data_IF_319038850413
#
_entry.id   IF_319038850413
#
_cell.length_a   1.000
_cell.length_b   1.000
_cell.length_c   1.000
_cell.angle_alpha   90.00
_cell.angle_beta   90.00
_cell.angle_gamma   90.00
#
_symmetry.space_group_name_H-M   'P 1'
#
loop_
_entity.id
_entity.type
_entity.pdbx_description
1 polymer ?
#
# COMPACT_ATOMS: atom_id res chain seq x y z
N UNK A 1 24.80 -73.42 -14.18
CA UNK A 1 23.56 -72.56 -14.80
C UNK A 1 22.36 -73.01 -14.70
N UNK A 2 21.23 -72.57 -13.98
CA UNK A 2 20.28 -72.87 -13.24
C UNK A 2 18.77 -71.81 -14.63
N UNK A 3 18.38 -72.81 -15.20
CA UNK A 3 17.23 -72.17 -16.08
C UNK A 3 15.92 -71.81 -15.64
N UNK A 4 15.60 -71.11 -15.39
CA UNK A 4 13.99 -70.83 -15.14
C UNK A 4 13.04 -70.62 -16.24
N UNK A 5 11.91 -71.63 -16.59
CA UNK A 5 11.13 -71.35 -17.53
C UNK A 5 10.16 -71.65 -17.45
N UNK A 6 9.49 -70.96 -16.24
CA UNK A 6 7.85 -71.59 -15.93
C UNK A 6 6.83 -70.86 -16.63
N UNK A 7 5.83 -71.70 -17.63
CA UNK A 7 5.26 -71.17 -18.29
C UNK A 7 3.85 -70.30 -17.72
N UNK A 8 3.86 -70.87 -16.73
CA UNK A 8 2.70 -70.19 -15.28
C UNK A 8 2.84 -68.92 -14.58
N UNK A 9 4.04 -68.19 -14.31
CA UNK A 9 4.56 -67.79 -13.36
C UNK A 9 3.49 -67.13 -12.57
N UNK A 10 2.50 -65.82 -13.41
CA UNK A 10 1.57 -65.26 -12.31
C UNK A 10 0.55 -66.46 -11.50
N UNK A 11 0.93 -67.82 -11.49
CA UNK A 11 -0.33 -68.81 -11.14
C UNK A 11 0.53 -68.98 -9.30
N UNK A 12 1.99 -68.58 -9.38
CA UNK A 12 3.03 -68.61 -8.11
C UNK A 12 2.52 -67.55 -7.20
N UNK A 13 1.88 -66.28 -7.59
CA UNK A 13 1.18 -65.19 -6.83
C UNK A 13 -0.50 -65.51 -7.07
N UNK A 14 -1.11 -66.13 -6.52
CA UNK A 14 -2.53 -66.87 -7.18
C UNK A 14 -3.20 -65.67 -6.06
N UNK A 15 -2.84 -65.06 -5.07
CA UNK A 15 -3.48 -63.64 -4.68
C UNK A 15 -3.52 -62.74 -5.26
N UNK A 16 -2.31 -62.54 -5.45
CA UNK A 16 -2.27 -61.01 -6.46
C UNK A 16 -2.65 -61.20 -7.85
N UNK A 17 -3.12 -62.34 -8.34
CA UNK A 17 -2.93 -62.55 -9.98
C UNK A 17 -4.81 -62.43 -9.66
N UNK A 18 -5.36 -63.02 -8.71
CA UNK A 18 -6.65 -63.14 -8.84
C UNK A 18 -7.19 -61.80 -8.75
N UNK A 19 -7.07 -61.32 -7.41
CA UNK A 19 -7.32 -59.76 -6.85
C UNK A 19 -7.12 -58.91 -8.24
N UNK A 20 -6.07 -58.50 -8.87
CA UNK A 20 -5.27 -57.99 -10.15
C UNK A 20 -6.87 -58.23 -11.27
N UNK A 21 -7.10 -60.01 -11.59
CA UNK A 21 -8.09 -59.84 -13.07
C UNK A 21 -9.35 -59.72 -12.26
N UNK A 22 -9.74 -59.81 -11.15
CA UNK A 22 -10.90 -59.39 -10.64
C UNK A 22 -11.11 -57.86 -10.68
N UNK A 23 -10.12 -56.78 -10.45
CA UNK A 23 -10.51 -56.06 -10.59
C UNK A 23 -10.60 -55.32 -12.16
N UNK A 24 -9.40 -55.98 -12.88
CA UNK A 24 -9.98 -56.43 -14.36
C UNK A 24 -11.28 -56.28 -14.99
N UNK A 25 -11.71 -57.34 -14.71
CA UNK A 25 -12.97 -58.18 -14.82
C UNK A 25 -14.58 -56.82 -14.46
N UNK A 26 -14.07 -56.47 -12.97
CA UNK A 26 -15.18 -55.95 -12.70
C UNK A 26 -15.41 -54.11 -12.95
N UNK A 27 -14.52 -53.82 -13.79
CA UNK A 27 -14.26 -52.45 -14.00
C UNK A 27 -14.21 -52.45 -16.00
N UNK A 28 -14.19 -53.42 -16.46
CA UNK A 28 -14.50 -54.07 -17.90
C UNK A 28 -16.05 -54.03 -17.84
N UNK A 29 -16.84 -55.15 -16.51
CA UNK A 29 -18.34 -54.80 -16.89
C UNK A 29 -18.72 -53.43 -16.58
N UNK A 30 -18.47 -52.67 -15.60
CA UNK A 30 -18.93 -51.45 -15.32
C UNK A 30 -18.49 -50.39 -16.52
N UNK A 31 -17.90 -50.47 -16.83
CA UNK A 31 -17.72 -49.60 -18.24
C UNK A 31 -18.29 -49.85 -19.74
N UNK A 32 -18.41 -51.37 -20.32
CA UNK A 32 -19.23 -51.38 -21.12
C UNK A 32 -20.68 -51.43 -21.00
N UNK A 33 -21.20 -51.42 -19.60
CA UNK A 33 -22.46 -51.29 -19.57
C UNK A 33 -22.70 -50.38 -17.96
N UNK A 34 -22.63 -49.23 -18.24
CA UNK A 34 -22.66 -48.15 -17.36
C UNK A 34 -24.19 -48.01 -16.58
N UNK A 35 -25.36 -48.40 -17.19
CA UNK A 35 -26.64 -48.63 -16.57
C UNK A 35 -26.42 -49.17 -15.09
N UNK A 36 -27.43 -49.05 -14.37
CA UNK A 36 -27.33 -49.45 -13.28
C UNK A 36 -28.67 -50.49 -13.05
N UNK A 37 -29.42 -50.44 -13.59
CA UNK A 37 -30.73 -51.27 -13.46
C UNK A 37 -30.78 -52.33 -14.60
N UNK A 38 -29.93 -51.87 -16.06
CA UNK A 38 -30.04 -52.38 -17.17
C UNK A 38 -28.54 -53.35 -17.36
N UNK A 39 -28.85 -54.12 -17.71
CA UNK A 39 -26.88 -54.80 -17.88
C UNK A 39 -27.19 -54.65 -19.76
N UNK A 40 -26.35 -54.31 -20.63
CA UNK A 40 -26.89 -53.98 -21.79
C UNK A 40 -25.26 -53.05 -22.83
N UNK A 41 -25.19 -53.67 -23.50
CA UNK A 41 -23.73 -53.22 -24.44
C UNK A 41 -23.90 -53.09 -26.12
N UNK A 42 -23.76 -52.36 -26.36
CA UNK A 42 -23.84 -52.58 -27.94
C UNK A 42 -22.82 -52.82 -28.87
N UNK A 43 -22.38 -53.68 -29.90
CA UNK A 43 -21.78 -54.14 -30.29
C UNK A 43 -21.51 -53.49 -31.53
N UNK A 44 -21.53 -52.69 -32.40
CA UNK A 44 -21.13 -52.07 -33.83
C UNK A 44 -19.93 -52.04 -34.09
N UNK A 45 -20.07 -52.11 -35.62
CA UNK A 45 -18.46 -52.08 -36.62
C UNK A 45 -18.14 -50.80 -36.80
N UNK A 46 -19.22 -50.00 -36.58
CA UNK A 46 -19.02 -48.54 -36.84
C UNK A 46 -18.40 -47.90 -35.76
N UNK A 47 -16.84 -47.88 -35.52
CA UNK A 47 -16.49 -47.18 -34.10
C UNK A 47 -15.43 -46.07 -34.49
N UNK A 48 -15.32 -45.47 -33.39
CA UNK A 48 -14.13 -44.28 -33.80
C UNK A 48 -12.74 -44.68 -32.52
N UNK A 49 -11.68 -44.56 -33.01
CA UNK A 49 -10.38 -44.94 -31.84
C UNK A 49 -10.49 -44.07 -30.86
N UNK A 50 -10.38 -44.98 -29.62
CA UNK A 50 -10.48 -44.24 -28.00
C UNK A 50 -12.23 -44.49 -27.49
N UNK A 51 -12.60 -44.27 -28.14
CA UNK A 51 -14.22 -44.79 -27.77
C UNK A 51 -14.93 -45.78 -27.05
N UNK A 52 -15.41 -45.90 -26.26
CA UNK A 52 -15.98 -47.34 -25.62
C UNK A 52 -16.74 -48.36 -26.62
N UNK A 53 -17.08 -47.56 -27.27
CA UNK A 53 -17.57 -49.06 -29.06
C UNK A 53 -16.12 -49.53 -29.84
N UNK A 54 -15.06 -49.03 -29.65
CA UNK A 54 -13.87 -49.56 -29.94
C UNK A 54 -13.58 -50.66 -29.17
N UNK A 55 -13.50 -50.41 -27.82
CA UNK A 55 -13.23 -51.20 -26.90
C UNK A 55 -14.18 -52.72 -26.96
N UNK A 56 -15.65 -52.11 -27.18
CA UNK A 56 -16.33 -53.20 -26.72
C UNK A 56 -16.43 -54.00 -28.10
N UNK A 57 -15.80 -53.78 -29.49
CA UNK A 57 -16.14 -54.15 -30.83
C UNK A 57 -14.65 -55.19 -30.77
N UNK A 58 -13.54 -54.54 -30.26
CA UNK A 58 -12.22 -55.27 -30.12
C UNK A 58 -12.40 -56.56 -29.04
N UNK A 59 -13.16 -56.80 -27.93
CA UNK A 59 -13.23 -57.62 -27.11
C UNK A 59 -14.22 -58.63 -27.40
N UNK A 60 -15.20 -58.13 -28.12
CA UNK A 60 -15.96 -59.44 -28.32
C UNK A 60 -15.72 -60.20 -29.62
N UNK A 61 -15.17 -61.51 -29.37
CA UNK A 61 -14.85 -62.02 -30.51
C UNK A 61 -16.10 -62.91 -31.11
N UNK A 62 -17.22 -63.29 -30.42
CA UNK A 62 -18.63 -64.22 -31.12
C UNK A 62 -19.77 -63.15 -30.00
N UNK A 63 -21.08 -63.25 -30.74
CA UNK A 63 -21.88 -62.84 -30.69
C UNK A 63 -23.20 -63.63 -30.97
N UNK A 64 -24.18 -64.21 -30.32
CA UNK A 64 -24.94 -65.16 -30.87
C UNK A 64 -24.68 -66.36 -31.79
N UNK A 65 -23.19 -66.68 -31.57
CA UNK A 65 -22.81 -68.08 -32.63
C UNK A 65 -22.52 -67.82 -32.96
N UNK A 66 -21.97 -66.72 -33.54
CA UNK A 66 -21.59 -65.72 -34.82
C UNK A 66 -20.01 -65.46 -34.84
N UNK A 67 -19.41 -65.82 -35.18
CA UNK A 67 -17.34 -65.56 -35.33
C UNK A 67 -17.97 -64.10 -35.54
N UNK A 68 -17.13 -63.08 -35.03
CA UNK A 68 -16.87 -61.39 -35.83
C UNK A 68 -15.73 -60.90 -35.10
N UNK A 69 -14.87 -62.53 -35.22
CA UNK A 69 -12.91 -62.22 -35.17
C UNK A 69 -12.72 -62.51 -36.73
N UNK A 70 -11.73 -61.04 -37.32
CA UNK A 70 -10.96 -60.60 -36.79
C UNK A 70 -11.85 -58.87 -36.84
N UNK A 71 -11.79 -58.08 -35.50
CA UNK A 71 -12.74 -56.81 -35.66
C UNK A 71 -11.76 -55.79 -36.81
N UNK A 72 -12.71 -54.66 -37.42
CA UNK A 72 -12.13 -53.74 -38.23
C UNK A 72 -11.31 -52.69 -37.73
N UNK A 73 -10.82 -52.26 -38.53
CA UNK A 73 -10.08 -50.77 -38.40
C UNK A 73 -10.84 -49.40 -37.92
N UNK A 74 -10.84 -49.32 -36.72
CA UNK A 74 -11.14 -47.53 -36.55
C UNK A 74 -11.16 -47.06 -37.30
N UNK A 75 -12.67 -46.08 -37.91
CA UNK A 75 -12.62 -45.00 -38.61
C UNK A 75 -11.39 -43.99 -38.65
N UNK A 76 -11.32 -43.21 -37.36
CA UNK A 76 -10.07 -42.52 -37.21
C UNK A 76 -8.90 -43.17 -36.47
N UNK A 77 -7.92 -42.66 -36.81
CA UNK A 77 -6.33 -43.45 -36.22
C UNK A 77 -5.58 -41.89 -35.75
N UNK A 78 -5.94 -41.69 -34.37
CA UNK A 78 -5.23 -40.11 -33.60
C UNK A 78 -4.00 -40.20 -34.65
N UNK A 79 -3.57 -39.18 -34.95
CA UNK A 79 -2.25 -38.49 -35.70
C UNK A 79 -1.78 -37.65 -34.99
N UNK A 80 -0.91 -38.57 -33.76
CA UNK A 80 0.03 -37.98 -33.29
C UNK A 80 -0.70 -37.27 -31.34
N UNK A 81 -0.40 -36.96 -30.92
CA UNK A 81 -0.82 -36.22 -29.59
C UNK A 81 -1.39 -34.88 -29.87
N UNK A 82 -2.40 -34.32 -29.45
CA UNK A 82 -2.34 -33.21 -29.82
C UNK A 82 -1.21 -32.09 -28.57
N UNK A 83 -0.96 -31.26 -29.64
CA UNK A 83 -0.07 -30.29 -28.69
C UNK A 83 -0.33 -29.54 -27.87
N UNK A 84 0.41 -29.82 -27.02
CA UNK A 84 0.09 -29.58 -25.14
C UNK A 84 0.35 -28.16 -25.24
N UNK A 85 -1.00 -27.43 -24.74
CA UNK A 85 -0.58 -25.93 -24.72
C UNK A 85 -0.10 -25.49 -23.72
N UNK A 86 1.01 -24.81 -23.67
CA UNK A 86 2.32 -24.02 -22.60
C UNK A 86 1.60 -23.71 -21.86
N UNK A 87 2.31 -23.35 -20.09
CA UNK A 87 2.33 -23.20 -19.12
C UNK A 87 2.53 -21.48 -19.15
N UNK A 88 1.95 -21.29 -18.46
CA UNK A 88 1.89 -19.33 -18.21
C UNK A 88 3.73 -19.25 -17.86
N UNK A 89 4.37 -19.97 -17.24
CA UNK A 89 6.00 -19.80 -16.99
C UNK A 89 6.53 -20.10 -18.55
N UNK A 90 5.99 -20.99 -19.44
CA UNK A 90 6.57 -20.99 -20.91
C UNK A 90 6.36 -20.15 -21.43
N UNK A 91 5.07 -19.22 -21.62
CA UNK A 91 5.06 -18.32 -21.99
C UNK A 91 5.89 -16.76 -21.53
N UNK A 92 5.92 -16.62 -20.24
CA UNK A 92 6.52 -15.51 -19.63
C UNK A 92 8.13 -16.05 -20.29
N UNK A 93 8.83 -17.19 -19.83
CA UNK A 93 10.25 -17.10 -20.70
C UNK A 93 10.08 -17.13 -22.07
N UNK A 94 9.43 -17.67 -22.81
CA UNK A 94 9.63 -17.15 -24.32
C UNK A 94 9.84 -15.32 -24.30
N UNK A 95 8.71 -14.97 -23.83
CA UNK A 95 8.91 -13.27 -23.68
C UNK A 95 10.09 -12.63 -23.45
N UNK A 96 10.78 -13.11 -21.85
CA UNK A 96 11.85 -12.78 -21.74
C UNK A 96 12.93 -13.39 -22.57
N UNK A 97 13.47 -14.18 -23.21
CA UNK A 97 14.08 -14.54 -24.78
C UNK A 97 13.77 -13.50 -25.47
N UNK A 98 12.52 -13.11 -25.85
CA UNK A 98 12.67 -12.21 -27.09
C UNK A 98 13.84 -10.91 -26.93
N UNK A 99 13.58 -10.76 -25.68
CA UNK A 99 14.73 -9.26 -24.76
C UNK A 99 16.19 -9.36 -25.31
N UNK A 100 16.65 -8.68 -26.47
CA UNK A 100 17.79 -8.87 -26.18
C UNK A 100 18.77 -8.18 -25.41
N UNK A 101 20.19 -8.98 -25.20
CA UNK A 101 20.97 -8.22 -24.29
C UNK A 101 21.28 -6.92 -24.65
N UNK A 102 21.06 -6.39 -25.68
CA UNK A 102 21.15 -4.86 -25.80
C UNK A 102 20.16 -4.12 -25.59
N UNK A 103 18.78 -4.68 -25.62
CA UNK A 103 17.63 -3.83 -25.33
C UNK A 103 17.63 -3.70 -23.60
N UNK A 104 18.20 -4.48 -23.19
CA UNK A 104 18.42 -4.83 -21.43
C UNK A 104 19.05 -3.59 -21.08
N UNK A 105 20.56 -3.57 -21.32
CA UNK A 105 21.59 -2.82 -21.48
C UNK A 105 21.09 -1.34 -21.48
N UNK A 106 20.32 -0.85 -22.94
CA UNK A 106 19.83 0.35 -23.33
C UNK A 106 19.35 0.60 -22.43
N UNK A 107 18.22 -0.04 -21.63
CA UNK A 107 17.21 0.33 -21.21
C UNK A 107 17.78 1.05 -19.87
N UNK A 108 18.27 -0.38 -19.29
CA UNK A 108 19.01 0.37 -17.90
C UNK A 108 20.01 1.49 -17.98
N UNK A 109 20.58 1.88 -19.18
CA UNK A 109 21.29 2.74 -19.42
C UNK A 109 20.74 4.46 -19.54
N UNK A 110 19.78 4.02 -20.50
CA UNK A 110 19.07 4.88 -20.77
C UNK A 110 17.80 5.54 -19.00
N UNK A 111 17.38 4.59 -18.80
CA UNK A 111 17.09 5.36 -16.80
C UNK A 111 18.10 5.65 -16.02
N UNK A 112 19.60 5.18 -15.86
CA UNK A 112 19.96 5.72 -15.31
C UNK A 112 20.61 7.27 -15.93
N UNK A 113 20.31 7.30 -17.03
CA UNK A 113 21.17 8.76 -17.57
C UNK A 113 19.53 9.96 -17.59
N UNK A 114 18.63 9.31 -17.38
CA UNK A 114 17.26 10.09 -17.17
C UNK A 114 17.67 10.34 -15.55
N UNK A 115 17.55 9.82 -14.81
CA UNK A 115 17.63 10.07 -13.27
C UNK A 115 19.30 11.09 -13.01
N UNK A 116 20.51 10.69 -13.60
CA UNK A 116 21.07 12.05 -13.16
C UNK A 116 20.90 12.78 -14.20
N UNK A 117 20.32 13.61 -15.41
CA UNK A 117 19.99 14.44 -16.09
C UNK A 117 18.69 14.93 -15.15
N UNK A 118 17.95 14.09 -14.66
CA UNK A 118 16.61 14.91 -13.22
C UNK A 118 17.65 15.35 -12.35
N UNK A 119 18.27 14.54 -11.67
CA UNK A 119 19.78 15.29 -10.56
C UNK A 119 20.20 16.76 -11.15
N UNK A 120 20.75 16.98 -12.01
CA UNK A 120 21.38 17.97 -13.10
C UNK A 120 20.26 19.03 -12.88
N UNK A 121 19.48 18.59 -13.34
CA UNK A 121 17.84 19.63 -13.57
C UNK A 121 17.48 20.34 -11.95
N UNK A 122 17.53 19.15 -11.19
CA UNK A 122 17.15 20.02 -9.61
C UNK A 122 18.31 20.71 -9.50
N UNK A 123 19.59 20.77 -9.49
CA UNK A 123 21.02 21.24 -9.46
C UNK A 123 20.41 22.79 -10.12
N UNK A 124 20.01 23.02 -11.27
CA UNK A 124 20.09 24.51 -11.77
C UNK A 124 18.70 24.72 -11.80
N UNK A 125 17.50 24.50 -11.10
CA UNK A 125 16.65 25.12 -10.45
C UNK A 125 16.79 25.72 -9.10
N UNK A 126 17.79 25.03 -8.49
CA UNK A 126 17.64 25.56 -6.79
C UNK A 126 18.35 26.68 -6.44
N UNK A 127 17.19 27.32 -5.46
CA UNK A 127 17.41 28.55 -5.62
C UNK A 127 18.21 29.29 -4.22
N UNK A 128 18.69 28.25 -3.70
CA UNK A 128 19.68 28.73 -2.34
C UNK A 128 20.38 27.03 -1.70
N UNK A 129 21.09 27.02 -0.98
CA UNK A 129 21.79 26.01 -0.13
C UNK A 129 20.75 25.49 0.33
N UNK A 130 19.73 26.02 0.89
CA UNK A 130 18.95 24.75 1.65
C UNK A 130 17.76 23.89 0.97
N UNK A 131 17.57 24.37 0.26
CA UNK A 131 16.95 23.93 -0.98
C UNK A 131 18.05 22.39 -1.04
N UNK A 132 19.05 22.37 -1.92
CA UNK A 132 19.85 21.19 -2.23
C UNK A 132 20.40 20.43 -0.76
N UNK A 133 20.67 21.13 0.62
CA UNK A 133 20.52 20.23 1.62
C UNK A 133 19.22 19.97 1.88
N UNK A 134 18.12 19.92 1.62
CA UNK A 134 17.38 19.68 1.95
C UNK A 134 16.48 18.07 0.84
N UNK A 135 17.12 18.03 -0.67
CA UNK A 135 16.76 17.24 -1.59
C UNK A 135 17.94 16.15 -1.08
N UNK A 136 19.22 16.69 -0.70
CA UNK A 136 20.08 15.45 -0.05
C UNK A 136 19.67 14.81 0.96
N UNK A 137 18.67 15.54 1.97
CA UNK A 137 18.39 14.57 3.05
C UNK A 137 17.04 13.70 2.68
N UNK A 138 16.30 14.27 1.90
CA UNK A 138 15.20 13.94 1.43
C UNK A 138 15.66 12.12 0.14
N UNK A 139 16.70 12.24 -1.06
CA UNK A 139 17.15 11.32 -1.11
C UNK A 139 17.32 10.16 -0.19
N UNK A 140 18.60 10.64 0.57
CA UNK A 140 18.62 9.50 1.63
C UNK A 140 17.65 8.85 2.56
N UNK A 141 16.63 9.61 3.22
CA UNK A 141 15.85 9.07 3.92
C UNK A 141 15.08 8.41 3.08
N UNK A 142 14.67 8.78 1.52
CA UNK A 142 13.58 7.60 0.67
C UNK A 142 14.93 6.23 0.34
N UNK A 143 15.73 6.63 0.43
CA UNK A 143 16.97 5.15 0.40
C UNK A 143 16.62 3.95 1.77
N UNK A 144 16.71 4.98 2.61
CA UNK A 144 16.11 4.49 4.38
C UNK A 144 15.42 3.93 4.31
N UNK A 145 14.27 4.37 3.70
CA UNK A 145 12.75 4.15 3.82
C UNK A 145 12.67 2.69 3.22
N UNK A 146 12.75 2.76 2.09
CA UNK A 146 13.00 1.96 0.83
C UNK A 146 13.67 0.18 1.59
N UNK A 147 14.84 0.46 2.23
CA UNK A 147 15.07 -0.64 2.91
C UNK A 147 15.03 -1.29 3.75
N UNK A 148 14.39 -0.35 4.87
CA UNK A 148 13.46 0.15 6.29
C UNK A 148 12.22 -1.03 6.22
N UNK A 149 11.49 -0.79 5.08
CA UNK A 149 10.19 -1.57 4.56
C UNK A 149 10.05 -2.57 4.01
N UNK A 150 11.41 -3.23 3.52
CA UNK A 150 11.36 -4.35 2.48
C UNK A 150 12.26 -5.40 3.25
N UNK A 151 12.24 -4.96 4.79
CA UNK A 151 12.99 -5.94 5.63
C UNK A 151 11.80 -6.53 6.59
N UNK A 152 10.50 -5.96 6.51
CA UNK A 152 9.42 -6.74 7.23
C UNK A 152 9.31 -8.03 6.75
N UNK A 153 9.29 -9.12 7.61
CA UNK A 153 8.84 -10.27 7.36
C UNK A 153 7.46 -10.72 6.96
N UNK A 154 7.76 -11.02 5.56
CA UNK A 154 6.63 -11.67 4.63
C UNK A 154 5.51 -12.66 5.54
N UNK A 155 5.69 -13.39 6.03
CA UNK A 155 4.90 -14.20 6.91
C UNK A 155 3.59 -13.75 7.59
N UNK A 156 3.69 -12.28 7.94
CA UNK A 156 2.96 -11.23 8.49
C UNK A 156 2.36 -10.26 7.53
N UNK A 157 2.39 -10.46 6.22
CA UNK A 157 1.96 -9.40 5.73
C UNK A 157 0.19 -8.94 5.32
N UNK A 158 -0.60 -10.08 6.42
CA UNK A 158 -1.69 -9.03 6.19
C UNK A 158 -2.01 -8.37 7.67
N UNK A 159 -1.77 -8.85 8.64
CA UNK A 159 -2.04 -8.46 10.37
C UNK A 159 -0.84 -7.44 10.42
N UNK A 160 0.20 -7.88 9.94
CA UNK A 160 1.44 -6.59 10.41
C UNK A 160 1.53 -5.32 9.42
N UNK A 161 1.02 -5.71 8.00
CA UNK A 161 0.67 -4.56 6.99
C UNK A 161 -0.45 -3.70 7.44
N UNK A 162 -0.80 -4.10 7.99
CA UNK A 162 -1.93 -3.21 8.78
C UNK A 162 -1.66 -2.67 9.58
N UNK A 163 -0.50 -2.91 10.45
CA UNK A 163 -0.22 -2.45 11.57
C UNK A 163 0.89 -1.25 11.15
N UNK A 164 1.68 -1.48 9.68
CA UNK A 164 2.55 -0.92 9.45
C UNK A 164 1.86 0.55 8.95
N UNK A 165 0.42 0.17 8.07
CA UNK A 165 -0.28 0.99 7.73
C UNK A 165 -0.39 1.77 8.51
N UNK A 166 -0.99 1.67 10.00
CA UNK A 166 -1.27 2.32 11.23
C UNK A 166 0.03 2.72 11.98
N UNK A 167 0.65 2.50 11.68
CA UNK A 167 2.08 3.55 12.56
C UNK A 167 2.36 4.22 11.68
N UNK A 168 2.24 4.50 10.00
CA UNK A 168 2.73 5.25 9.24
C UNK A 168 1.62 6.41 9.50
N UNK A 169 0.04 5.49 8.94
CA UNK A 169 -0.33 6.81 9.57
C UNK A 169 -0.61 7.84 10.80
N UNK A 170 -0.04 6.74 11.78
CA UNK A 170 0.09 7.40 13.22
C UNK A 170 1.36 9.13 12.78
N UNK A 171 2.75 8.40 12.46
CA UNK A 171 3.49 9.51 12.18
C UNK A 171 3.37 10.43 10.96
N UNK A 172 2.42 9.98 10.22
CA UNK A 172 2.21 11.03 9.30
C UNK A 172 1.26 12.08 10.20
N UNK A 173 0.65 12.30 10.89
CA UNK A 173 0.27 13.27 11.44
C UNK A 173 1.17 14.17 12.30
N UNK A 174 2.05 14.44 12.23
CA UNK A 174 3.35 15.01 11.78
C UNK A 174 3.12 16.43 11.11
N UNK A 175 1.50 16.62 9.99
CA UNK A 175 1.23 17.63 9.46
C UNK A 175 1.07 18.58 10.92
N UNK A 176 0.94 18.00 12.04
CA UNK A 176 0.67 19.37 12.98
C UNK A 176 1.55 20.37 13.22
N UNK A 177 2.71 19.96 12.98
CA UNK A 177 4.27 20.58 12.96
C UNK A 177 3.89 21.68 11.95
N UNK A 178 3.76 21.29 11.04
CA UNK A 178 3.87 22.38 9.73
C UNK A 178 2.37 23.51 10.13
N UNK A 179 1.20 23.18 11.01
CA UNK A 179 0.13 23.72 11.60
C UNK A 179 0.60 24.78 12.47
N UNK A 180 1.44 23.86 13.43
CA UNK A 180 1.74 24.95 14.35
C UNK A 180 2.84 25.81 14.24
N UNK A 181 3.88 25.77 13.06
CA UNK A 181 4.68 26.72 12.58
C UNK A 181 4.03 28.04 11.94
N UNK A 182 2.96 28.06 11.66
CA UNK A 182 1.92 29.06 10.91
C UNK A 182 0.56 29.48 11.75
N UNK A 183 0.82 29.07 13.16
CA UNK A 183 -0.56 29.18 14.17
C UNK A 183 0.65 30.42 15.21
N UNK A 184 -0.44 31.65 15.36
CA UNK A 184 0.15 33.03 16.22
C UNK A 184 -1.19 33.51 16.25
N UNK A 185 -0.93 34.40 17.17
CA UNK A 185 -1.95 35.55 17.77
C UNK A 185 -2.23 35.38 19.29
N UNK A 186 -3.84 35.00 19.66
CA UNK A 186 -3.29 35.17 21.35
C UNK A 186 -4.36 33.59 21.47
N UNK A 187 -5.49 33.80 22.25
CA UNK A 187 -5.84 32.30 23.09
C UNK A 187 -6.95 31.96 21.38
N UNK A 188 -7.13 33.03 20.72
CA UNK A 188 -8.02 33.07 19.97
C UNK A 188 -7.20 33.41 18.25
N UNK A 189 -7.77 32.74 17.20
CA UNK A 189 -6.74 33.24 15.60
C UNK A 189 -6.70 34.89 15.66
N UNK A 190 -6.12 35.65 14.99
CA UNK A 190 -6.38 37.03 14.87
C UNK A 190 -6.68 36.79 13.25
N UNK A 191 -6.10 36.46 12.01
CA UNK A 191 -6.19 36.03 10.76
C UNK A 191 -6.94 34.52 10.43
N UNK A 192 -7.04 34.62 9.17
CA UNK A 192 -7.97 33.56 8.40
C UNK A 192 -6.57 32.38 8.43
N UNK A 193 -5.27 32.65 8.11
CA UNK A 193 -4.55 31.61 8.00
C UNK A 193 -3.78 30.90 9.17
N UNK A 194 -4.33 31.71 10.27
CA UNK A 194 -3.72 31.15 11.77
C UNK A 194 -5.39 30.37 11.94
N UNK A 195 -6.23 30.97 11.42
CA UNK A 195 -7.43 29.58 11.70
C UNK A 195 -7.17 28.26 11.08
N UNK A 196 -7.01 28.58 10.06
CA UNK A 196 -6.63 27.23 8.55
C UNK A 196 -5.79 26.24 9.62
N UNK A 197 -4.25 26.99 10.26
CA UNK A 197 -3.42 26.08 10.85
C UNK A 197 -3.97 25.89 11.90
N UNK A 198 -4.74 26.22 12.86
CA UNK A 198 -5.73 25.66 13.92
C UNK A 198 -6.09 24.58 13.67
N UNK A 199 -6.77 24.93 12.60
CA UNK A 199 -7.60 23.70 11.71
C UNK A 199 -6.95 22.37 11.44
N UNK A 200 -5.83 22.63 11.11
CA UNK A 200 -4.67 21.68 10.41
C UNK A 200 -4.11 20.87 11.56
N UNK A 201 -3.65 21.46 12.93
CA UNK A 201 -2.68 21.10 14.04
C UNK A 201 -3.96 20.17 14.83
N UNK A 202 -5.71 20.82 15.05
CA UNK A 202 -6.40 19.74 15.41
C UNK A 202 -6.96 18.47 14.92
N UNK A 203 -6.89 18.69 13.37
CA UNK A 203 -7.08 17.21 12.58
C UNK A 203 -5.92 16.00 12.41
N UNK A 204 -4.43 16.85 12.63
CA UNK A 204 -3.46 16.29 12.78
C UNK A 204 -3.38 15.34 14.14
N UNK A 205 -3.94 15.64 15.18
CA UNK A 205 -3.83 15.41 16.45
C UNK A 205 -4.79 14.11 16.47
N UNK A 206 -6.09 14.33 16.17
CA UNK A 206 -6.78 12.99 15.76
C UNK A 206 -6.24 11.84 15.44
N UNK A 207 -5.13 12.29 14.52
CA UNK A 207 -4.46 11.26 13.43
C UNK A 207 -3.46 10.45 14.54
N UNK A 208 -2.66 11.67 14.81
CA UNK A 208 -1.62 11.13 16.01
C UNK A 208 -1.69 10.39 16.73
N UNK A 209 -2.94 10.24 17.86
CA UNK A 209 -3.82 10.12 18.95
C UNK A 209 -4.47 8.62 19.11
N UNK A 210 -5.19 8.62 17.58
CA UNK A 210 -5.79 7.45 16.55
C UNK A 210 -4.98 6.37 16.61
N UNK A 211 -4.18 6.54 15.39
CA UNK A 211 -3.37 5.95 15.18
C UNK A 211 -2.41 5.17 16.08
N UNK A 212 -1.78 6.23 17.24
CA UNK A 212 -0.82 5.67 18.01
C UNK A 212 -2.05 3.95 18.97
N UNK A 213 -2.95 4.68 19.28
CA UNK A 213 -3.86 3.85 19.72
C UNK A 213 -4.31 2.63 18.89
N UNK A 214 -4.78 2.82 18.05
CA UNK A 214 -4.88 1.62 16.77
C UNK A 214 -3.60 0.61 16.73
N UNK A 215 -2.88 1.22 16.30
CA UNK A 215 -1.33 0.34 16.71
C UNK A 215 -1.28 -0.55 17.88
N UNK A 216 -1.20 0.06 18.70
CA UNK A 216 -1.20 -0.31 20.35
C UNK A 216 -2.26 -1.58 20.32
N UNK A 217 -3.55 -1.53 19.77
CA UNK A 217 -4.64 -2.44 20.12
C UNK A 217 -4.37 -3.32 19.17
N UNK A 218 -3.48 -3.29 18.01
CA UNK A 218 -3.26 -4.64 17.11
C UNK A 218 -2.34 -5.38 17.60
N UNK A 219 -0.95 -4.54 18.05
CA UNK A 219 -0.09 -5.09 18.59
C UNK A 219 -0.13 -6.08 19.72
N UNK A 220 -1.13 -5.57 20.78
CA UNK A 220 -1.45 -6.64 21.41
C UNK A 220 -2.29 -7.90 21.05
N UNK A 221 -3.13 -7.98 20.79
CA UNK A 221 -3.50 -9.13 19.79
C UNK A 221 -2.43 -10.66 19.17
N UNK A 222 -1.22 -10.11 19.16
CA UNK A 222 -0.29 -10.93 18.65
C UNK A 222 0.80 -11.52 19.78
N UNK A 223 0.12 -10.86 21.55
CA UNK A 223 0.71 -11.45 22.32
C UNK A 223 -0.34 -12.96 22.31
N UNK A 224 1.03 -13.97 22.72
CA UNK A 224 0.47 -15.48 23.02
C UNK A 224 0.47 -15.36 24.63
N UNK A 225 -0.51 -16.08 24.89
CA UNK A 225 -0.85 -15.95 26.57
C UNK A 225 0.61 -17.14 27.25
N UNK A 226 1.65 -17.81 26.31
CA UNK A 226 2.76 -18.23 26.97
C UNK A 226 4.21 -17.52 26.70
N UNK A 227 3.66 -16.39 26.42
CA UNK A 227 4.92 -15.20 26.10
C UNK A 227 5.77 -14.84 27.56
N UNK A 228 7.02 -14.35 27.80
CA UNK A 228 6.97 -13.75 28.88
C UNK A 228 6.46 -12.58 29.57
N UNK A 229 6.63 -12.22 30.34
CA UNK A 229 6.27 -11.22 30.60
C UNK A 229 7.29 -9.79 30.38
N UNK A 230 6.06 -9.10 29.58
CA UNK A 230 7.06 -7.66 28.79
C UNK A 230 6.99 -6.41 29.96
N UNK A 231 7.92 -5.69 29.90
CA UNK A 231 7.97 -4.45 30.17
C UNK A 231 8.15 -3.11 29.33
N UNK A 232 7.18 -2.68 28.88
CA UNK A 232 7.02 -1.63 27.86
C UNK A 232 7.17 -0.14 28.72
N UNK A 233 6.73 -0.09 29.95
CA UNK A 233 6.96 1.41 30.50
C UNK A 233 8.10 1.56 31.02
N UNK A 234 9.18 0.50 30.65
CA UNK A 234 10.47 1.25 30.88
C UNK A 234 11.00 2.39 29.35
N UNK A 235 10.11 1.58 28.28
CA UNK A 235 10.46 2.78 27.11
C UNK A 235 10.24 4.37 27.69
N UNK A 236 9.48 4.39 28.61
CA UNK A 236 9.71 5.50 29.50
C UNK A 236 10.72 6.49 29.60
N UNK A 237 11.89 5.77 29.73
CA UNK A 237 13.07 6.44 30.55
C UNK A 237 13.64 6.99 29.26
N UNK A 238 13.90 6.29 28.03
CA UNK A 238 14.36 7.21 26.62
C UNK A 238 13.53 8.22 26.55
N UNK A 239 12.07 8.30 26.36
CA UNK A 239 11.39 9.15 25.85
C UNK A 239 11.74 10.58 27.18
N UNK A 240 11.64 10.27 28.23
CA UNK A 240 11.55 11.12 29.50
C UNK A 240 12.93 12.12 29.27
N UNK A 241 14.37 11.34 29.12
CA UNK A 241 15.40 11.75 29.14
C UNK A 241 15.68 12.26 27.78
N UNK A 242 14.92 12.17 26.68
CA UNK A 242 14.72 12.94 25.32
C UNK A 242 14.16 14.18 25.44
N UNK A 243 12.80 14.47 25.52
CA UNK A 243 12.38 15.11 25.71
C UNK A 243 12.52 16.50 26.90
N UNK A 244 12.60 15.57 27.99
CA UNK A 244 13.18 16.11 29.54
C UNK A 244 14.56 16.97 29.76
N UNK A 245 16.02 15.93 28.69
CA UNK A 245 16.73 16.87 28.11
C UNK A 245 16.97 18.00 27.52
N UNK A 246 15.73 17.89 26.28
CA UNK A 246 15.81 18.78 25.61
C UNK A 246 15.11 20.52 26.49
N UNK A 247 14.13 20.21 27.06
CA UNK A 247 13.14 21.39 28.26
C UNK A 247 14.76 21.53 29.07
N UNK A 248 15.38 20.64 29.36
CA UNK A 248 16.51 21.47 30.19
C UNK A 248 17.50 22.18 29.79
N UNK A 249 18.12 21.72 28.74
CA UNK A 249 18.07 22.64 27.30
C UNK A 249 18.30 23.91 26.98
N UNK A 250 16.92 24.02 26.85
CA UNK A 250 16.08 25.02 26.36
C UNK A 250 16.25 26.27 27.33
N UNK A 251 15.87 25.55 28.54
CA UNK A 251 15.65 26.69 29.91
C UNK A 251 17.18 27.17 30.01
N UNK A 252 18.49 26.14 29.86
CA UNK A 252 19.44 26.37 29.82
C UNK A 252 20.03 27.26 28.92
N UNK A 253 19.03 28.07 27.52
CA UNK A 253 19.22 28.81 26.44
C UNK A 253 20.17 28.08 25.17
N UNK A 254 20.35 26.74 25.29
CA UNK A 254 20.75 26.14 23.80
C UNK A 254 19.83 25.62 23.01
N UNK A 255 19.70 26.09 21.96
CA UNK A 255 19.01 25.87 20.84
C UNK A 255 19.93 24.79 20.04
N UNK A 256 18.78 23.47 20.07
CA UNK A 256 18.92 21.91 19.61
C UNK A 256 18.41 21.53 18.67
N UNK A 257 17.24 22.20 18.33
CA UNK A 257 15.91 22.01 17.35
C UNK A 257 16.36 21.12 16.00
N UNK A 258 17.51 21.13 15.59
CA UNK A 258 17.68 20.38 14.21
C UNK A 258 18.17 19.02 14.38
N UNK A 259 19.05 18.95 16.25
CA UNK A 259 19.49 17.91 16.24
C UNK A 259 18.19 17.02 16.95
N UNK A 260 17.70 17.49 17.52
CA UNK A 260 16.09 17.07 18.26
C UNK A 260 15.12 16.44 16.62
N UNK A 261 15.08 17.23 15.54
CA UNK A 261 14.33 16.82 14.61
C UNK A 261 15.23 15.13 13.51
N UNK A 262 16.47 15.62 13.80
CA UNK A 262 17.33 14.29 13.63
C UNK A 262 16.89 13.33 14.06
N UNK A 263 16.98 13.58 15.57
CA UNK A 263 16.59 11.91 16.59
C UNK A 263 15.36 11.90 16.54
N UNK A 264 14.14 12.62 16.24
CA UNK A 264 12.80 12.04 16.00
C UNK A 264 12.48 11.53 14.53
N UNK A 265 13.16 12.17 13.31
CA UNK A 265 13.66 11.60 12.56
C UNK A 265 14.26 9.55 12.64
N UNK A 266 15.16 9.66 13.35
CA UNK A 266 15.55 8.32 13.66
C UNK A 266 14.96 7.56 14.43
N UNK A 267 13.70 7.97 15.42
CA UNK A 267 13.27 7.08 16.18
C UNK A 267 12.00 7.16 15.16
N UNK A 268 11.29 7.72 14.66
CA UNK A 268 10.15 7.17 13.52
C UNK A 268 11.08 5.98 12.43
N UNK A 269 11.94 6.28 11.81
CA UNK A 269 12.63 4.72 11.22
C UNK A 269 13.07 3.91 12.04
N UNK A 270 13.13 3.62 13.56
CA UNK A 270 13.22 2.92 13.92
C UNK A 270 12.18 2.43 14.51
N UNK A 271 10.83 2.98 14.50
CA UNK A 271 9.49 2.66 14.54
C UNK A 271 8.76 1.57 13.35
N UNK A 272 9.58 1.93 12.29
CA UNK A 272 9.10 0.99 11.12
C UNK A 272 9.89 -0.05 11.21
N UNK A 273 11.62 0.23 11.49
CA UNK A 273 12.46 -1.52 11.68
C UNK A 273 11.97 -1.80 12.93
N UNK A 274 11.56 -1.20 13.82
CA UNK A 274 11.16 -2.18 15.31
C UNK A 274 9.93 -3.16 14.41
N UNK A 275 9.29 -3.20 13.67
CA UNK A 275 7.69 -3.68 13.21
C UNK A 275 8.62 -5.47 12.37
N UNK A 276 10.04 -5.02 11.98
CA UNK A 276 10.18 -6.28 11.42
C UNK A 276 10.13 -7.40 11.88
N UNK A 277 10.01 -7.65 13.13
CA UNK A 277 9.97 -8.98 13.69
C UNK A 277 8.80 -8.74 14.57
N UNK A 278 8.07 -9.98 15.18
CA UNK A 278 7.64 -9.48 16.14
C UNK A 278 7.65 -9.75 17.67
N UNK A 279 8.85 -10.21 18.14
CA UNK A 279 9.24 -9.68 19.06
C UNK A 279 9.59 -8.12 19.34
N UNK A 280 10.02 -7.81 18.35
CA UNK A 280 10.48 -5.80 18.48
C UNK A 280 9.31 -5.02 17.83
N UNK A 281 8.18 -5.84 17.43
CA UNK A 281 6.72 -4.86 17.41
C UNK A 281 6.48 -4.07 18.15
N UNK A 282 6.67 -3.85 19.41
CA UNK A 282 5.89 -3.39 20.35
C UNK A 282 7.26 -1.67 20.69
N UNK A 283 8.32 -1.92 20.76
CA UNK A 283 9.37 -1.36 20.83
C UNK A 283 9.44 -0.24 19.21
N UNK A 284 8.43 -0.96 18.36
CA UNK A 284 8.60 -0.18 17.15
C UNK A 284 7.32 1.21 17.02
N UNK A 285 6.71 0.90 18.07
CA UNK A 285 5.04 1.64 18.74
C UNK A 285 6.01 2.39 19.13
N UNK A 286 6.61 2.41 20.23
CA UNK A 286 7.04 2.93 21.76
C UNK A 286 8.23 4.35 21.00
N UNK A 287 9.00 3.61 19.86
CA UNK A 287 9.81 4.84 19.24
C UNK A 287 9.17 5.57 18.23
N UNK A 288 7.80 4.78 17.95
CA UNK A 288 7.48 5.95 16.79
C UNK A 288 6.80 7.03 17.95
N UNK A 289 6.12 6.76 18.99
CA UNK A 289 5.75 7.85 19.80
C UNK A 289 6.86 8.84 20.34
N UNK A 290 7.53 8.32 20.61
CA UNK A 290 9.34 9.04 21.26
C UNK A 290 9.55 10.26 19.88
N UNK A 291 9.56 9.69 18.74
CA UNK A 291 9.71 10.38 17.60
C UNK A 291 8.71 11.53 17.02
N UNK A 292 7.50 11.20 17.25
CA UNK A 292 6.29 12.40 17.70
C UNK A 292 6.50 13.44 18.59
N UNK A 293 6.27 12.45 19.53
CA UNK A 293 6.59 13.62 20.88
C UNK A 293 7.95 14.49 21.04
N UNK A 294 9.09 14.50 20.36
CA UNK A 294 10.45 14.76 20.40
C UNK A 294 10.31 15.88 19.38
N UNK A 295 9.48 15.91 17.96
CA UNK A 295 9.44 16.63 16.90
C UNK A 295 8.77 17.57 17.44
N UNK A 296 7.41 17.33 17.73
CA UNK A 296 6.15 18.52 18.35
C UNK A 296 6.73 19.16 19.68
N UNK A 297 7.70 18.87 20.62
CA UNK A 297 8.11 19.71 21.78
C UNK A 297 9.14 20.60 21.20
N UNK A 298 10.26 20.02 19.81
CA UNK A 298 10.96 20.77 19.21
C UNK A 298 10.80 22.03 18.34
N UNK A 299 9.35 21.54 17.98
CA UNK A 299 8.60 22.83 16.89
C UNK A 299 8.13 23.89 18.21
N UNK A 300 7.70 22.89 18.98
CA UNK A 300 7.05 24.11 20.48
C UNK A 300 8.25 24.87 20.86
N UNK A 301 8.75 24.52 21.32
CA UNK A 301 9.80 25.05 21.71
C UNK A 301 10.87 25.85 21.59
N UNK A 302 11.05 25.59 20.18
CA UNK A 302 11.49 26.59 19.08
C UNK A 302 10.90 28.15 18.81
N UNK A 303 9.58 27.75 18.75
CA UNK A 303 9.02 29.05 18.35
C UNK A 303 8.62 30.12 19.09
N UNK A 304 8.87 29.46 20.82
CA UNK A 304 9.04 30.56 21.44
C UNK A 304 7.39 30.91 22.00
N UNK A 305 6.25 30.34 21.88
CA UNK A 305 5.18 31.30 22.21
C UNK A 305 4.82 31.76 23.14
N UNK A 306 3.98 32.63 23.00
CA UNK A 306 3.17 33.20 24.36
C UNK A 306 2.49 32.35 25.37
N UNK A 307 1.99 32.14 26.48
CA UNK A 307 1.45 32.08 27.43
C UNK A 307 -0.21 31.44 26.66
N UNK A 308 -0.94 32.30 26.38
CA UNK A 308 -2.15 32.72 25.54
C UNK A 308 -1.82 31.92 24.11
N UNK A 309 -1.11 32.00 23.38
CA UNK A 309 -0.66 31.06 22.17
C UNK A 309 -0.57 29.40 22.26
N UNK A 310 0.32 29.10 23.38
CA UNK A 310 0.54 28.34 23.50
C UNK A 310 -0.59 27.47 24.61
N UNK A 311 -1.09 28.09 25.07
CA UNK A 311 -2.78 27.61 25.46
C UNK A 311 -3.74 27.19 24.13
N UNK A 312 -3.80 27.92 23.13
CA UNK A 312 -4.40 27.59 22.01
C UNK A 312 -3.86 27.01 21.09
N UNK A 313 -2.41 26.30 20.95
CA UNK A 313 -1.56 25.24 20.63
C UNK A 313 -1.81 23.83 21.73
N UNK A 314 -1.80 24.31 22.55
CA UNK A 314 -2.21 22.41 23.53
C UNK A 314 -3.44 22.10 23.38
N UNK A 315 -4.51 23.36 23.82
CA UNK A 315 -6.10 23.12 23.49
C UNK A 315 -6.43 22.35 21.88
N UNK A 316 -5.61 22.97 21.03
CA UNK A 316 -6.27 22.23 19.83
C UNK A 316 -5.97 20.64 19.86
N UNK A 317 -4.52 20.72 20.14
CA UNK A 317 -4.13 19.42 20.44
C UNK A 317 -4.49 18.33 21.29
N UNK A 318 -4.83 18.80 22.54
CA UNK A 318 -5.52 17.80 23.19
C UNK A 318 -7.34 17.65 23.10
N UNK A 319 -7.72 18.48 22.31
CA UNK A 319 -9.63 18.45 21.31
C UNK A 319 -9.08 17.22 20.48
N UNK A 320 -8.52 17.57 19.45
CA UNK A 320 -8.28 16.49 18.76
C UNK A 320 -7.68 15.25 19.00
N UNK A 321 -6.68 14.88 20.12
CA UNK A 321 -6.29 13.93 20.43
C UNK A 321 -6.83 13.20 21.08
N UNK A 322 -8.00 14.12 21.66
CA UNK A 322 -9.25 13.35 22.55
C UNK A 322 -10.24 12.65 21.69
N UNK A 323 -10.92 13.08 20.80
CA UNK A 323 -11.70 12.75 19.77
C UNK A 323 -11.06 11.91 19.52
N UNK A 324 -9.25 11.32 18.75
CA UNK A 324 -8.62 10.10 18.30
C UNK A 324 -8.74 8.82 19.13
N UNK A 325 -8.26 9.23 20.62
CA UNK A 325 -8.54 8.61 21.21
C UNK A 325 -10.06 7.99 21.76
N UNK A 326 -10.97 8.60 21.25
CA UNK A 326 -12.22 8.16 21.63
C UNK A 326 -12.97 7.13 20.47
N UNK A 327 -12.54 7.64 19.02
CA UNK A 327 -12.78 7.16 18.06
C UNK A 327 -12.03 5.78 18.11
N UNK A 328 -10.91 6.03 18.02
CA UNK A 328 -10.26 4.81 18.15
C UNK A 328 -9.75 3.63 18.82
N UNK A 329 -10.64 4.06 20.38
CA UNK A 329 -10.98 2.68 21.31
C UNK A 329 -12.26 2.47 21.20
N UNK A 330 -13.58 2.72 20.20
CA UNK A 330 -14.89 2.25 19.87
C UNK A 330 -14.73 1.30 18.73
N UNK A 331 -13.73 1.70 18.04
CA UNK A 331 -13.76 0.77 16.51
C UNK A 331 -13.60 -0.75 17.30
N UNK A 332 -14.07 -1.58 16.22
CA UNK A 332 -13.75 -3.10 16.24
C UNK A 332 -12.48 -3.11 15.31
N UNK A 333 -12.14 -4.05 15.56
CA UNK A 333 -10.77 -4.54 14.91
C UNK A 333 -10.90 -5.47 13.28
N UNK A 334 -12.29 -5.06 13.01
CA UNK A 334 -12.59 -5.58 11.63
C UNK A 334 -12.61 -4.46 10.69
N UNK A 335 -13.03 -3.46 11.46
CA UNK A 335 -13.47 -2.08 11.07
C UNK A 335 -12.06 -1.51 11.14
N UNK A 336 -10.96 -1.50 10.86
CA UNK A 336 -9.94 -1.14 11.16
C UNK A 336 -9.54 -0.50 9.61
N UNK A 337 -9.46 -0.99 8.47
CA UNK A 337 -9.22 -0.86 7.29
C UNK A 337 -10.20 0.05 6.91
N UNK A 338 -10.81 0.82 7.24
CA UNK A 338 -11.93 1.79 6.71
C UNK A 338 -11.26 3.03 7.86
N UNK A 339 -11.04 2.74 9.03
CA UNK A 339 -10.41 3.62 10.43
C UNK A 339 -9.29 4.35 9.16
N UNK A 340 -8.17 3.44 9.21
CA UNK A 340 -7.12 4.00 8.30
C UNK A 340 -7.16 4.74 7.06
N UNK A 341 -8.63 4.38 5.83
CA UNK A 341 -9.12 5.21 5.54
C UNK A 341 -8.90 6.25 5.74
N UNK A 342 -10.20 6.42 6.48
CA UNK A 342 -10.56 7.92 7.49
C UNK A 342 -9.54 9.27 7.67
N UNK A 343 -8.61 8.22 8.60
CA UNK A 343 -7.51 9.15 8.52
C UNK A 343 -6.49 9.40 8.02
N UNK A 344 -6.28 8.74 6.88
CA UNK A 344 -5.53 9.58 5.72
C UNK A 344 -5.88 10.55 4.87
N UNK A 345 -7.55 10.61 5.01
CA UNK A 345 -8.01 11.74 4.59
C UNK A 345 -7.89 13.29 5.28
N UNK A 346 -7.57 13.13 6.59
CA UNK A 346 -7.18 13.79 7.80
C UNK A 346 -6.05 14.63 7.18
N UNK A 347 -5.29 13.83 6.93
CA UNK A 347 -3.23 14.37 6.91
C UNK A 347 -3.63 14.89 5.00
N UNK A 348 -4.26 15.13 4.25
CA UNK A 348 -4.79 14.99 2.93
C UNK A 348 -5.32 16.46 3.21
N UNK A 349 -6.24 16.32 4.32
CA UNK A 349 -6.19 17.82 4.07
C UNK A 349 -5.89 19.21 5.17
N UNK A 350 -5.48 18.33 5.89
CA UNK A 350 -4.12 19.28 6.88
C UNK A 350 -3.01 19.52 5.81
N UNK A 351 -2.32 19.15 4.83
CA UNK A 351 -1.85 19.74 4.12
C UNK A 351 -2.17 20.46 2.94
N UNK A 352 -3.69 20.55 2.84
CA UNK A 352 -4.97 21.63 1.99
C UNK A 352 -4.42 23.00 2.46
N UNK A 353 -4.69 22.74 3.89
CA UNK A 353 -4.90 23.80 4.66
C UNK A 353 -3.73 24.25 5.35
N UNK A 354 -2.32 23.75 5.03
CA UNK A 354 -1.40 24.43 5.68
C UNK A 354 -0.54 24.86 4.35
N UNK A 355 -0.74 24.29 3.07
CA UNK A 355 -0.33 25.15 1.71
C UNK A 355 -0.95 26.39 1.63
N UNK A 356 -2.20 26.70 2.01
CA UNK A 356 -3.08 27.76 1.24
C UNK A 356 -2.65 28.81 2.51
N UNK A 357 -2.39 28.23 4.03
CA UNK A 357 -1.92 29.55 4.81
C UNK A 357 -0.68 29.96 4.91
N UNK A 358 -0.36 28.42 4.63
CA UNK A 358 1.64 29.95 3.85
C UNK A 358 1.58 30.59 3.10
N UNK A 359 0.58 30.13 1.98
CA UNK A 359 0.23 30.97 0.67
C UNK A 359 0.23 32.64 1.18
N UNK A 360 -1.04 32.68 2.15
CA UNK A 360 -1.41 33.61 2.66
C UNK A 360 -0.55 34.31 3.56
N UNK A 361 0.34 33.90 4.20
CA UNK A 361 1.15 34.27 5.26
C UNK A 361 2.61 35.18 5.01
N UNK A 362 3.37 34.62 3.45
CA UNK A 362 4.37 34.87 2.67
C UNK A 362 4.17 35.64 1.19
N UNK A 363 2.86 35.79 0.98
CA UNK A 363 2.56 36.89 -0.14
C UNK A 363 2.88 38.07 -0.12
N UNK A 364 3.12 38.49 0.99
CA UNK A 364 3.97 40.06 1.22
C UNK A 364 5.42 39.78 0.73
N UNK A 365 6.01 38.53 1.20
CA UNK A 365 7.69 38.67 0.99
C UNK A 365 7.96 38.06 -0.35
N UNK A 366 7.31 37.74 -1.10
CA UNK A 366 7.65 36.98 -2.88
C UNK A 366 7.53 38.23 -3.24
N UNK A 367 7.80 39.52 -3.21
CA UNK A 367 8.37 40.15 -4.11
C UNK A 367 10.08 40.61 -3.89
N UNK A 368 10.42 40.06 -2.54
CA UNK A 368 11.89 40.39 -2.41
C UNK A 368 12.58 39.51 -1.93
N UNK A 369 12.25 37.97 -2.23
CA UNK A 369 12.52 36.60 -1.94
C UNK A 369 12.79 35.83 -2.95
N UNK A 370 14.03 35.93 -3.24
CA UNK A 370 14.89 34.70 -4.20
C UNK A 370 14.14 33.45 -4.54
N UNK A 371 13.56 33.12 -3.19
CA UNK A 371 13.16 31.69 -3.23
C UNK A 371 11.72 31.52 -3.37
N UNK A 372 10.99 32.51 -3.50
CA UNK A 372 9.48 32.75 -3.84
C UNK A 372 9.05 31.53 -4.64
N UNK A 373 9.60 31.44 -5.95
CA UNK A 373 9.08 30.62 -7.29
C UNK A 373 8.99 29.67 -6.36
N UNK A 374 10.30 28.64 -5.94
CA UNK A 374 10.25 27.40 -5.17
C UNK A 374 9.01 27.40 -4.09
N UNK A 375 8.93 28.48 -2.96
CA UNK A 375 7.90 28.12 -2.01
C UNK A 375 6.22 27.75 -2.80
N UNK A 376 5.85 28.78 -4.17
CA UNK A 376 4.25 29.00 -4.58
C UNK A 376 5.02 27.23 -5.04
N UNK A 377 5.76 27.05 -6.03
CA UNK A 377 5.81 25.49 -6.47
C UNK A 377 5.35 24.30 -5.69
N UNK A 378 5.92 24.37 -4.42
CA UNK A 378 5.93 23.40 -3.30
C UNK A 378 4.52 23.79 -2.76
N UNK A 379 4.23 24.84 -2.54
CA UNK A 379 2.90 24.88 -2.22
C UNK A 379 1.52 24.67 -2.91
N UNK A 380 1.96 24.92 -4.35
CA UNK A 380 0.79 24.25 -5.41
C UNK A 380 0.58 22.60 -5.04
N UNK A 381 1.95 22.18 -5.81
CA UNK A 381 1.75 20.54 -5.31
C UNK A 381 1.34 19.51 -4.05
N UNK A 382 1.99 20.86 -2.66
CA UNK A 382 1.23 20.46 -1.85
C UNK A 382 -0.67 20.02 -1.67
N UNK A 383 -0.91 21.38 -2.32
CA UNK A 383 -2.39 21.09 -2.41
C UNK A 383 -2.92 20.47 -2.97
N UNK A 384 -2.58 20.03 -4.49
CA UNK A 384 -2.72 18.91 -5.66
C UNK A 384 -2.39 17.74 -4.87
N UNK A 385 -1.70 17.44 -4.37
CA UNK A 385 -1.48 15.66 -3.44
C UNK A 385 -2.48 15.92 -2.68
N UNK A 386 -2.58 17.27 -1.40
CA UNK A 386 -3.32 17.18 -0.38
C UNK A 386 -4.86 16.47 -0.61
N UNK A 387 -5.53 17.00 -1.83
CA UNK A 387 -6.78 17.15 -2.44
C UNK A 387 -7.30 15.50 -3.20
N UNK A 388 -5.80 15.41 -3.37
CA UNK A 388 -5.93 14.07 -4.32
C UNK A 388 -6.41 12.65 -3.10
N UNK A 389 -5.22 12.73 -2.12
CA UNK A 389 -5.12 12.09 -0.76
C UNK A 389 -6.62 12.05 -0.33
N UNK A 390 -7.44 13.40 0.16
CA UNK A 390 -8.59 13.54 0.84
C UNK A 390 -9.75 12.84 0.42
N UNK A 391 -10.03 12.99 -1.35
CA UNK A 391 -11.28 12.80 -1.48
C UNK A 391 -11.10 11.06 -2.11
N UNK A 392 -9.49 11.17 -2.63
CA UNK A 392 -9.67 9.51 -2.59
C UNK A 392 -9.78 8.76 -1.50
N UNK A 393 -8.95 8.84 -0.32
CA UNK A 393 -9.49 8.12 1.09
C UNK A 393 -10.59 8.43 1.23
N UNK A 394 -11.79 9.34 1.32
CA UNK A 394 -12.61 9.40 1.59
C UNK A 394 -13.94 8.82 0.66
N UNK A 395 -13.43 8.18 -0.29
CA UNK A 395 -14.25 7.83 -1.14
C UNK A 395 -14.18 5.70 -0.92
N UNK A 396 -12.68 5.82 -0.53
CA UNK A 396 -12.21 4.58 0.07
C UNK A 396 -12.83 4.09 1.33
N UNK A 397 -12.87 5.08 1.93
CA UNK A 397 -13.73 4.35 3.12
C UNK A 397 -15.26 4.30 2.95
N UNK A 398 -15.86 5.06 2.43
CA UNK A 398 -17.29 4.94 1.90
C UNK A 398 -17.38 3.30 1.19
N UNK A 399 -16.49 2.83 0.31
CA UNK A 399 -16.96 1.64 -0.22
C UNK A 399 -16.22 0.50 0.76
N UNK A 400 -15.26 0.62 1.44
CA UNK A 400 -15.00 -0.35 2.45
C UNK A 400 -16.25 -0.45 3.81
N UNK A 401 -16.98 0.59 3.76
CA UNK A 401 -17.64 0.80 4.72
C UNK A 401 -19.21 0.22 4.65
N UNK A 402 -19.68 0.45 2.84
CA UNK A 402 -20.61 0.04 2.46
C UNK A 402 -21.73 0.75 2.10
N UNK A 403 -20.95 1.88 2.65
CA UNK A 403 -21.83 3.12 1.99
C UNK A 403 -22.01 3.26 0.53
N UNK A 404 -20.68 3.10 -0.38
CA UNK A 404 -21.19 3.30 -1.35
C UNK A 404 -20.83 1.74 -1.94
N UNK A 405 -21.45 0.95 -2.95
CA UNK A 405 -21.33 0.04 -4.01
C UNK A 405 -19.96 -0.21 -4.09
N UNK A 406 -19.73 -1.64 -4.12
CA UNK A 406 -18.27 -2.09 -3.80
C UNK A 406 -17.84 -1.97 -5.50
N UNK A 407 -18.95 -2.20 -6.14
CA UNK A 407 -18.58 -2.79 -7.81
C UNK A 407 -17.87 -0.83 -8.37
N UNK A 408 -17.03 -1.23 -9.43
CA UNK A 408 -16.08 -0.09 -10.28
C UNK A 408 -17.11 0.92 -11.20
N UNK A 409 -17.11 1.85 -10.25
CA UNK A 409 -18.03 3.30 -11.27
C UNK A 409 -17.23 3.51 -12.36
N UNK A 410 -17.62 3.18 -14.04
CA UNK A 410 -16.96 3.24 -15.04
C UNK A 410 -17.84 4.15 -16.09
N UNK A 411 -17.61 5.33 -15.42
CA UNK A 411 -17.78 6.59 -16.56
C UNK A 411 -17.50 6.81 -17.96
N UNK A 412 -18.35 6.90 -18.84
CA UNK A 412 -18.15 7.04 -20.13
C UNK A 412 -16.98 8.12 -20.26
N UNK A 413 -15.87 8.04 -21.23
CA UNK A 413 -14.92 8.63 -20.91
C UNK A 413 -13.90 8.75 -20.15
N UNK A 414 -13.77 8.24 -19.09
CA UNK A 414 -13.01 8.28 -17.94
C UNK A 414 -12.16 8.41 -18.57
N UNK A 415 -11.01 8.13 -19.38
CA UNK A 415 -9.50 8.39 -19.58
C UNK A 415 -9.27 9.54 -20.03
N UNK A 416 -10.25 10.03 -20.72
CA UNK A 416 -9.99 11.57 -21.68
C UNK A 416 -10.36 12.49 -20.57
N UNK A 417 -11.16 12.35 -19.47
CA UNK A 417 -12.29 12.88 -18.40
C UNK A 417 -10.76 12.92 -17.76
N UNK A 418 -10.31 12.26 -17.12
CA UNK A 418 -8.54 11.50 -16.00
C UNK A 418 -7.37 12.90 -16.31
N UNK A 419 -7.21 12.58 -18.52
CA UNK A 419 -6.22 13.89 -18.56
C UNK A 419 -6.65 14.78 -19.03
N UNK A 420 -7.49 15.25 -18.80
CA UNK A 420 -8.11 16.63 -19.19
C UNK A 420 -8.01 17.25 -17.60
N UNK A 421 -8.47 16.44 -16.64
CA UNK A 421 -8.47 17.15 -15.19
C UNK A 421 -6.54 17.24 -14.79
N UNK A 422 -5.83 15.71 -15.41
CA UNK A 422 -4.49 16.36 -15.03
C UNK A 422 -3.96 17.45 -16.05
N UNK A 423 -4.17 17.75 -17.42
CA UNK A 423 -3.75 18.57 -18.09
C UNK A 423 -4.22 19.73 -17.45
N UNK A 424 -5.50 20.66 -16.98
CA UNK A 424 -5.86 21.27 -16.53
C UNK A 424 -5.08 21.71 -15.27
N UNK A 425 -4.92 20.96 -14.39
CA UNK A 425 -3.82 20.65 -12.69
C UNK A 425 -2.56 20.97 -13.28
N UNK A 426 -2.05 20.49 -14.45
CA UNK A 426 -0.10 20.68 -14.82
C UNK A 426 -0.44 22.42 -15.20
N UNK A 427 -1.37 22.19 -16.44
CA UNK A 427 -1.74 23.42 -16.93
C UNK A 427 -1.73 25.19 -16.13
N UNK A 428 -2.57 25.07 -14.70
CA UNK A 428 -3.07 26.07 -13.92
C UNK A 428 -1.60 26.55 -13.13
N UNK A 429 -0.82 26.02 -13.20
CA UNK A 429 0.52 26.49 -12.68
C UNK A 429 1.33 27.48 -13.58
N UNK A 430 0.86 27.45 -14.70
CA UNK A 430 1.35 28.83 -15.48
C UNK A 430 0.51 30.02 -15.19
N UNK A 431 -0.56 29.91 -15.05
CA UNK A 431 -0.94 30.83 -14.74
C UNK A 431 -0.47 31.79 -12.97
N UNK A 432 -0.49 30.98 -12.51
CA UNK A 432 -0.40 30.72 -11.08
C UNK A 432 1.22 31.41 -10.69
N UNK A 433 2.38 31.66 -11.55
CA UNK A 433 3.58 31.17 -11.76
C UNK A 433 3.86 32.94 -12.66
N UNK A 434 2.96 32.90 -13.50
CA UNK A 434 3.30 34.49 -14.24
C UNK A 434 2.22 36.01 -14.06
N UNK A 435 1.57 35.72 -12.89
CA UNK A 435 0.52 37.08 -12.42
C UNK A 435 1.38 36.48 -11.28
N UNK A 436 1.24 37.91 -10.18
CA UNK A 436 2.03 38.07 -8.64
C UNK A 436 0.82 38.36 -8.00
N UNK A 437 -0.26 38.59 -8.40
CA UNK A 437 -1.73 38.72 -7.62
C UNK A 437 -2.29 38.11 -6.97
N UNK A 438 -2.30 38.43 -5.46
CA UNK A 438 -2.75 37.51 -4.82
C UNK A 438 -4.37 36.68 -5.35
N UNK A 439 -5.19 37.32 -5.67
CA UNK A 439 -6.59 36.97 -6.03
C UNK A 439 -6.38 35.82 -7.34
N UNK A 440 -5.21 36.34 -8.24
CA UNK A 440 -4.54 35.05 -9.00
C UNK A 440 -3.99 33.94 -8.45
N UNK A 441 -3.64 34.00 -7.56
CA UNK A 441 -2.54 32.73 -6.71
C UNK A 441 -3.95 31.89 -5.92
N UNK A 442 -4.41 32.53 -5.41
CA UNK A 442 -5.48 31.87 -4.24
C UNK A 442 -6.17 31.71 -5.53
N UNK A 443 -7.09 31.55 -6.12
CA UNK A 443 -7.97 31.44 -7.29
C UNK A 443 -7.15 30.17 -7.46
N UNK A 444 -6.24 30.08 -8.33
CA UNK A 444 -5.09 28.55 -8.54
C UNK A 444 -5.17 27.88 -7.51
N UNK A 445 -5.29 28.42 -6.47
CA UNK A 445 -4.49 26.76 -5.37
C UNK A 445 -6.24 26.87 -4.88
N UNK A 446 -7.41 27.51 -5.10
CA UNK A 446 -8.52 27.46 -4.79
C UNK A 446 -9.05 26.07 -6.11
N UNK A 447 -8.85 26.14 -7.19
CA UNK A 447 -9.08 25.28 -8.42
C UNK A 447 -8.02 24.40 -8.28
N UNK A 448 -7.29 24.14 -8.01
CA UNK A 448 -6.15 22.83 -8.03
C UNK A 448 -6.85 21.65 -7.01
N UNK A 449 -7.14 22.78 -5.91
CA UNK A 449 -7.82 21.82 -4.47
C UNK A 449 -9.53 21.24 -5.11
N UNK A 450 -9.82 22.00 -5.79
CA UNK A 450 -10.90 21.74 -6.49
C UNK A 450 -10.90 20.29 -7.37
N UNK A 451 -9.91 20.85 -8.42
CA UNK A 451 -9.65 19.49 -9.54
C UNK A 451 -8.85 18.12 -8.91
N UNK A 452 -8.01 18.49 -7.83
CA UNK A 452 -7.35 17.46 -7.37
C UNK A 452 -8.37 16.22 -6.45
N UNK A 453 -9.40 16.67 -5.79
CA UNK A 453 -10.47 16.54 -5.13
C UNK A 453 -11.53 15.68 -6.37
N UNK A 454 -12.08 16.24 -7.45
CA UNK A 454 -12.33 15.53 -8.10
C UNK A 454 -12.16 14.29 -9.21
N UNK A 455 -10.18 14.64 -9.55
CA UNK A 455 -9.42 13.72 -9.46
C UNK A 455 -9.48 12.45 -8.67
N UNK A 456 -9.55 12.66 -7.31
CA UNK A 456 -9.17 11.27 -6.36
C UNK A 456 -10.71 10.91 -6.38
N UNK A 457 -11.75 11.26 -6.10
CA UNK A 457 -13.04 10.76 -6.15
C UNK A 457 -13.21 10.26 -7.85
N UNK A 458 -13.06 10.97 -8.89
CA UNK A 458 -13.26 9.79 -10.45
C UNK A 458 -11.99 8.68 -10.46
N UNK A 459 -10.72 8.55 -9.94
CA UNK A 459 -9.81 8.00 -10.01
C UNK A 459 -10.17 6.50 -8.99
N UNK A 460 -10.82 6.85 -7.86
CA UNK A 460 -10.49 5.67 -6.61
C UNK A 460 -12.13 4.86 -7.27
N UNK A 461 -13.60 6.48 -7.17
CA UNK A 461 -14.44 5.20 -7.70
C UNK A 461 -14.31 4.44 -9.02
N UNK A 462 -13.80 4.62 -9.40
CA UNK A 462 -13.56 3.37 -10.88
C UNK A 462 -12.76 2.25 -10.34
N UNK A 463 -12.36 2.06 -9.21
CA UNK A 463 -11.94 0.55 -8.72
C UNK A 463 -12.51 0.16 -7.84
N UNK A 464 -13.15 -1.34 -7.93
CA UNK A 464 -13.92 -2.75 -7.55
C UNK A 464 -13.34 -3.01 -5.82
#
# INVERSE_FOLDING_TARGET
VTHIGYTDLPSRMATQASTLYSNNITKLLKAISPDKDNFYFEVKDDFDFGTMGHVIRGTVVMKDGEVIFPAPTPKNIPQGAPVKPKTVAELEAEKAATVTPFRKTMTTASAYTAGLTGILGLGIVAPNLAFSQMVTTFGLAGIVGYHTVWGVTPALHSPLMAVLMSVTNAISGLTAVGGLALMGGHVYPSTTSQGLAALATFISSVNIAGGFLVTQRMLDMFKRPTDPPEFNYLYLLPAATFVGGYLAALSSGYNIEQIMYLGSGLCCVGALAGLSTQGTARLGNALGMIGVAGGLAATLGGLKPSPELLAQMSGAMALGGTIGLTIAKRIQISDLPQLVAAFHSLVGLAAVLTCIAEYIVEYPHFATDAAANLTKIVAYLGTYIGGVTFSGSLVAYGKLQGILKSAPLLLPGRHLLNAGLLTASVGGLIPFMLDPSFTTGLTCLGSVSALSAVMGVTLTAAIG
#
